data_IF_567698486137
#
_entry.id   IF_567698486137
#
_cell.length_a   1.000
_cell.length_b   1.000
_cell.length_c   1.000
_cell.angle_alpha   90.00
_cell.angle_beta   90.00
_cell.angle_gamma   90.00
#
_symmetry.space_group_name_H-M   'P 1'
#
loop_
_entity.id
_entity.type
_entity.pdbx_description
1 polymer ?
#
# COMPACT_ATOMS: atom_id res chain seq x y z
N UNK A 1 -56.44 -15.58 27.76
CA UNK A 1 -56.58 -15.09 26.55
C UNK A 1 -54.79 -15.01 25.90
N UNK A 2 -54.62 -16.30 25.56
CA UNK A 2 -52.57 -16.68 25.30
C UNK A 2 -52.23 -16.07 23.96
N UNK A 3 -52.05 -14.94 23.87
CA UNK A 3 -51.79 -14.60 22.80
C UNK A 3 -50.13 -14.99 22.36
N UNK A 4 -50.60 -15.71 20.80
CA UNK A 4 -48.75 -16.16 20.33
C UNK A 4 -47.89 -15.20 20.47
N UNK A 5 -46.45 -15.43 20.55
CA UNK A 5 -45.43 -14.84 20.36
C UNK A 5 -45.21 -14.45 18.88
N UNK A 6 -44.67 -13.08 18.58
CA UNK A 6 -44.57 -12.40 17.19
C UNK A 6 -43.49 -13.15 16.93
N UNK A 7 -43.73 -13.03 15.42
CA UNK A 7 -43.09 -13.93 14.55
C UNK A 7 -41.39 -13.37 14.34
N UNK A 8 -40.74 -14.14 14.64
CA UNK A 8 -39.36 -13.55 14.27
C UNK A 8 -39.04 -13.23 12.86
N UNK A 9 -39.08 -11.95 12.82
CA UNK A 9 -38.39 -11.54 10.98
C UNK A 9 -36.95 -12.13 11.17
N UNK A 10 -36.41 -13.63 10.00
CA UNK A 10 -35.45 -13.23 9.93
C UNK A 10 -34.69 -12.37 9.31
N UNK A 11 -33.88 -11.52 10.12
CA UNK A 11 -32.97 -10.33 9.69
C UNK A 11 -32.25 -10.99 8.77
N UNK A 12 -32.24 -10.71 7.11
CA UNK A 12 -31.98 -10.53 6.41
C UNK A 12 -30.32 -10.79 6.33
N UNK A 13 -29.59 -11.72 6.05
CA UNK A 13 -28.05 -11.88 6.49
C UNK A 13 -27.06 -12.44 4.90
N UNK A 14 -28.21 -12.01 4.21
CA UNK A 14 -27.71 -12.27 2.55
C UNK A 14 -27.90 -11.11 2.35
N UNK A 15 -26.40 -9.55 2.65
CA UNK A 15 -25.87 -9.20 1.49
C UNK A 15 -25.15 -10.15 0.96
N UNK A 16 -25.58 -9.80 -0.64
CA UNK A 16 -25.04 -10.98 -1.71
C UNK A 16 -23.63 -9.52 -1.73
N UNK A 17 -22.71 -9.93 -1.40
CA UNK A 17 -21.29 -9.50 -2.14
C UNK A 17 -20.98 -9.39 -3.30
N UNK A 18 -21.54 -8.60 -3.79
CA UNK A 18 -21.71 -8.07 -5.42
C UNK A 18 -19.98 -7.59 -5.75
N UNK A 19 -19.12 -8.36 -6.66
CA UNK A 19 -17.76 -7.94 -6.81
C UNK A 19 -17.81 -6.37 -7.67
N UNK A 20 -17.29 -5.52 -6.82
CA UNK A 20 -17.21 -3.80 -6.72
C UNK A 20 -16.93 -4.30 -8.89
N UNK A 21 -17.00 -3.54 -9.56
CA UNK A 21 -16.23 -3.20 -10.61
C UNK A 21 -15.05 -2.92 -10.49
N UNK A 22 -13.69 -3.73 -11.68
CA UNK A 22 -12.40 -3.40 -11.35
C UNK A 22 -12.01 -2.53 -11.55
N UNK A 23 -12.72 -1.65 -12.20
CA UNK A 23 -12.25 0.14 -11.91
C UNK A 23 -12.38 0.17 -10.62
N UNK A 24 -12.93 0.14 -10.02
CA UNK A 24 -12.94 0.32 -8.20
C UNK A 24 -11.62 -0.10 -7.59
N UNK A 25 -11.52 -1.08 -7.67
CA UNK A 25 -10.15 -1.80 -6.97
C UNK A 25 -9.17 -1.40 -7.15
N UNK A 26 -9.09 -1.02 -8.38
CA UNK A 26 -7.07 0.00 -8.57
C UNK A 26 -7.51 1.06 -8.14
N UNK A 27 -8.77 1.85 -8.15
CA UNK A 27 -9.07 2.83 -7.65
C UNK A 27 -8.69 3.12 -6.45
N UNK A 28 -9.66 2.04 -5.69
CA UNK A 28 -9.66 2.14 -3.74
C UNK A 28 -8.36 1.50 -3.47
N UNK A 29 -7.58 0.70 -4.37
CA UNK A 29 -6.16 0.51 -3.82
C UNK A 29 -4.94 1.79 -4.09
N UNK A 30 -5.09 2.50 -5.05
CA UNK A 30 -4.75 3.97 -5.28
C UNK A 30 -4.83 4.68 -4.33
N UNK A 31 -6.03 4.64 -3.56
CA UNK A 31 -6.37 6.04 -2.47
C UNK A 31 -5.99 5.52 -0.99
N UNK A 32 -5.89 3.63 -0.69
CA UNK A 32 -5.22 3.61 0.45
C UNK A 32 -3.54 3.54 0.63
N UNK A 33 -3.00 3.61 -0.81
CA UNK A 33 -1.41 3.97 -1.17
C UNK A 33 -1.44 5.72 -0.72
N UNK A 34 -2.44 6.50 -1.66
CA UNK A 34 -2.11 7.70 -1.42
C UNK A 34 -1.96 7.98 0.07
N UNK A 35 -3.14 7.72 0.62
CA UNK A 35 -3.47 8.01 2.24
C UNK A 35 -2.40 7.93 2.81
N UNK A 36 -1.41 6.50 2.59
CA UNK A 36 -0.05 5.86 3.36
C UNK A 36 0.44 6.98 2.88
N UNK A 37 0.73 7.04 2.48
CA UNK A 37 2.36 8.71 1.81
C UNK A 37 2.12 9.41 2.23
N UNK A 38 0.94 9.87 1.59
CA UNK A 38 0.13 10.87 2.28
C UNK A 38 0.74 11.40 4.09
N UNK A 39 0.46 10.32 5.17
CA UNK A 39 0.64 10.37 6.16
C UNK A 39 1.80 10.15 6.66
N UNK A 40 2.37 9.13 5.50
CA UNK A 40 4.18 8.90 5.97
C UNK A 40 5.27 9.83 5.59
N UNK A 41 5.25 11.40 4.65
CA UNK A 41 5.29 12.17 4.06
C UNK A 41 5.08 13.41 4.73
N UNK A 42 3.98 13.15 5.85
CA UNK A 42 3.27 14.55 6.64
C UNK A 42 2.77 15.46 5.31
N UNK A 43 2.25 15.18 4.40
CA UNK A 43 1.94 15.90 3.56
C UNK A 43 0.26 16.76 3.83
N UNK A 44 -0.02 17.96 3.24
CA UNK A 44 -1.18 18.83 3.45
C UNK A 44 -2.03 17.38 2.62
N UNK A 45 -2.86 17.01 3.57
CA UNK A 45 -4.22 16.58 3.04
C UNK A 45 -5.42 17.47 2.80
N UNK A 46 -5.91 18.54 3.10
CA UNK A 46 -6.21 20.20 2.26
C UNK A 46 -6.11 19.98 0.73
N UNK A 47 -4.62 20.02 0.23
CA UNK A 47 -4.22 20.08 -1.07
C UNK A 47 -4.68 18.71 -1.50
N UNK A 48 -4.47 17.55 -1.34
CA UNK A 48 -4.54 16.38 -1.67
C UNK A 48 -6.13 15.97 -2.14
N UNK A 49 -7.35 16.48 -0.70
CA UNK A 49 -8.47 16.38 -1.31
C UNK A 49 -9.08 17.05 -2.45
N UNK A 50 -8.30 18.38 -2.08
CA UNK A 50 -8.45 19.45 -3.53
C UNK A 50 -7.76 18.65 -4.90
N UNK A 51 -6.96 18.34 -4.97
CA UNK A 51 -6.47 17.29 -6.25
C UNK A 51 -7.09 16.30 -6.66
N UNK A 52 -7.98 15.63 -5.55
CA UNK A 52 -8.98 15.17 -6.39
C UNK A 52 -10.42 15.55 -6.50
N UNK A 53 -10.56 16.43 -6.45
CA UNK A 53 -11.63 17.41 -6.56
C UNK A 53 -13.11 16.95 -5.19
N UNK A 54 -12.39 16.30 -3.93
CA UNK A 54 -13.19 16.50 -2.92
C UNK A 54 -13.81 17.79 -2.29
N UNK A 55 -14.71 18.18 -1.95
CA UNK A 55 -15.47 19.71 -1.58
C UNK A 55 -14.23 19.97 0.04
N UNK A 56 -13.90 20.57 0.17
CA UNK A 56 -13.56 21.45 0.95
C UNK A 56 -14.28 21.40 2.38
N UNK A 57 -15.86 21.64 1.98
CA UNK A 57 -16.67 22.06 3.58
C UNK A 57 -16.59 20.44 4.22
N UNK A 58 -16.35 19.63 4.43
CA UNK A 58 -15.97 18.19 5.11
C UNK A 58 -15.20 18.75 6.05
N UNK A 59 -15.45 18.75 7.36
CA UNK A 59 -14.81 18.63 8.67
C UNK A 59 -13.56 17.63 8.94
N UNK A 60 -13.86 16.38 8.12
CA UNK A 60 -13.65 15.19 8.43
C UNK A 60 -12.17 15.41 7.46
N UNK A 61 -12.01 16.36 6.18
CA UNK A 61 -10.96 16.36 5.05
C UNK A 61 -9.70 17.23 5.37
N UNK A 62 -9.73 17.56 6.30
CA UNK A 62 -8.26 18.11 6.92
C UNK A 62 -7.45 16.77 7.36
N UNK A 63 -7.93 15.41 7.16
CA UNK A 63 -7.14 14.28 8.18
C UNK A 63 -6.48 13.46 7.63
N UNK A 64 -7.90 13.47 6.01
CA UNK A 64 -7.67 11.74 5.45
C UNK A 64 -8.37 12.16 4.15
N UNK A 65 -8.04 11.51 3.42
CA UNK A 65 -8.51 11.58 2.08
C UNK A 65 -9.92 10.32 1.73
N UNK A 66 -9.36 9.15 2.83
CA UNK A 66 -10.55 8.34 2.81
C UNK A 66 -11.69 8.66 3.73
N UNK A 67 -12.96 8.18 3.38
CA UNK A 67 -14.02 8.06 4.16
C UNK A 67 -13.99 6.91 5.44
N UNK A 68 -15.14 6.66 6.21
CA UNK A 68 -14.53 6.37 7.65
C UNK A 68 -15.08 4.64 7.08
N UNK A 69 -15.87 3.76 5.90
CA UNK A 69 -16.14 2.77 6.12
C UNK A 69 -14.16 2.36 5.30
N UNK A 70 -14.06 3.11 4.08
CA UNK A 70 -12.79 2.84 3.73
C UNK A 70 -11.60 2.57 4.58
N UNK A 71 -11.43 3.40 5.62
CA UNK A 71 -10.27 3.33 6.78
C UNK A 71 -10.63 2.37 7.79
N UNK A 72 -12.09 1.59 7.74
CA UNK A 72 -12.12 0.58 8.85
C UNK A 72 -11.76 -0.68 7.21
N UNK A 73 -12.19 -0.33 5.96
CA UNK A 73 -11.64 -1.66 5.39
C UNK A 73 -9.67 -1.34 5.26
N UNK A 74 -9.39 -0.59 5.20
CA UNK A 74 -8.05 -0.44 5.51
C UNK A 74 -7.09 -1.13 6.53
N UNK A 75 -8.20 -0.84 7.94
CA UNK A 75 -7.42 -1.04 9.14
C UNK A 75 -7.61 -2.67 8.81
N UNK A 76 -8.72 -2.71 8.43
CA UNK A 76 -8.91 -4.60 8.18
C UNK A 76 -7.95 -5.47 7.69
N UNK A 77 -7.76 -5.01 6.34
CA UNK A 77 -6.56 -5.82 5.83
C UNK A 77 -5.10 -5.19 6.39
N UNK A 78 -4.78 -4.05 7.02
CA UNK A 78 -3.35 -4.07 7.35
C UNK A 78 -3.49 -5.24 8.76
N UNK A 79 -4.28 -5.20 9.48
CA UNK A 79 -4.21 -6.36 10.52
C UNK A 79 -4.38 -7.69 10.24
N UNK A 80 -5.18 -7.91 9.00
CA UNK A 80 -4.93 -9.53 8.22
C UNK A 80 -2.97 -9.61 7.95
N UNK A 81 -2.67 -8.29 7.26
CA UNK A 81 -1.00 -8.53 6.67
C UNK A 81 -0.40 -8.37 7.81
N UNK A 82 -0.40 -8.04 8.53
CA UNK A 82 0.16 -7.67 10.32
C UNK A 82 0.36 -9.58 10.55
N UNK A 83 -0.86 -10.08 10.56
CA UNK A 83 -1.06 -11.22 11.06
C UNK A 83 -0.71 -12.50 10.23
N UNK A 84 -0.79 -12.35 9.33
CA UNK A 84 -0.10 -13.19 7.98
C UNK A 84 1.52 -13.51 8.29
N UNK A 85 1.81 -11.78 8.26
CA UNK A 85 3.67 -11.55 8.61
C UNK A 85 4.14 -12.61 9.75
N UNK A 86 3.17 -12.12 10.78
CA UNK A 86 3.59 -12.94 12.15
C UNK A 86 3.70 -14.60 11.49
N UNK A 87 2.71 -14.80 11.24
CA UNK A 87 2.60 -16.62 11.08
C UNK A 87 3.10 -17.06 9.56
N UNK A 88 3.43 -15.95 8.97
CA UNK A 88 5.44 -16.50 8.03
C UNK A 88 6.31 -16.87 8.74
N UNK A 89 6.60 -15.87 9.81
CA UNK A 89 7.50 -16.37 10.67
C UNK A 89 7.58 -17.39 11.36
N UNK A 90 6.87 -17.41 12.10
CA UNK A 90 5.97 -18.78 13.05
C UNK A 90 5.96 -20.11 12.14
N UNK A 91 6.43 -19.96 10.69
CA UNK A 91 5.87 -21.40 10.01
C UNK A 91 4.24 -22.68 9.68
N UNK A 92 3.54 -21.25 10.11
CA UNK A 92 2.35 -21.43 10.19
C UNK A 92 1.11 -20.95 9.36
N UNK A 93 1.83 -20.66 8.40
CA UNK A 93 1.07 -20.08 7.15
C UNK A 93 -0.11 -20.93 6.51
N UNK A 94 0.24 -21.80 6.97
CA UNK A 94 -1.01 -23.06 6.66
C UNK A 94 -2.47 -23.26 7.21
N UNK A 95 -2.27 -22.33 8.53
CA UNK A 95 -3.22 -21.83 9.68
C UNK A 95 -3.83 -20.75 9.57
N UNK A 96 -3.68 -19.99 8.48
CA UNK A 96 -3.96 -18.81 8.02
C UNK A 96 -5.87 -19.29 7.12
N UNK A 97 -6.71 -18.44 7.84
CA UNK A 97 -8.00 -18.65 7.23
C UNK A 97 -8.11 -18.20 5.34
N UNK A 98 -8.65 -19.08 4.16
CA UNK A 98 -8.68 -18.74 3.30
C UNK A 98 -8.67 -17.24 2.65
N UNK A 99 -10.08 -16.95 3.61
CA UNK A 99 -10.84 -15.85 3.14
C UNK A 99 -9.74 -14.37 3.47
N UNK A 100 -9.39 -14.53 4.56
CA UNK A 100 -8.05 -13.77 4.84
C UNK A 100 -7.00 -13.37 3.21
N UNK A 101 -6.48 -14.01 3.08
CA UNK A 101 -5.61 -14.96 2.14
C UNK A 101 -6.33 -14.26 1.00
N UNK A 102 -7.35 -14.54 0.00
CA UNK A 102 -8.12 -14.10 -0.47
C UNK A 102 -8.53 -12.59 -0.73
N UNK A 103 -8.60 -12.27 0.82
CA UNK A 103 -8.89 -10.91 0.82
C UNK A 103 -7.52 -9.97 0.30
N UNK A 104 -6.62 -10.11 1.08
CA UNK A 104 -5.48 -9.59 0.58
C UNK A 104 -5.44 -9.66 -0.75
N UNK A 105 -5.04 -11.42 -1.35
CA UNK A 105 -5.00 -11.36 -2.81
C UNK A 105 -5.71 -9.97 -3.83
N UNK A 106 -6.67 -10.38 -3.33
CA UNK A 106 -7.76 -9.36 -4.41
C UNK A 106 -7.75 -7.95 -4.02
N UNK A 107 -7.68 -7.14 -2.71
CA UNK A 107 -7.37 -5.77 -2.81
C UNK A 107 -6.04 -5.59 -2.70
N UNK A 108 -5.27 -5.82 -2.42
CA UNK A 108 -3.43 -5.40 -2.16
C UNK A 108 -2.51 -6.29 -3.50
N UNK A 109 -2.35 -7.32 -3.44
CA UNK A 109 -1.75 -8.00 -4.55
C UNK A 109 -1.57 -7.67 -5.82
N UNK A 110 -3.18 -8.25 -6.15
CA UNK A 110 -3.34 -8.48 -7.83
C UNK A 110 -2.86 -6.45 -8.03
N UNK A 111 -3.38 -5.57 -7.54
CA UNK A 111 -3.37 -3.80 -7.60
C UNK A 111 -2.38 -3.55 -7.70
N UNK A 112 -1.23 -4.33 -6.74
CA UNK A 112 0.01 -3.74 -6.72
C UNK A 112 1.14 -4.39 -7.75
N UNK A 113 0.70 -5.49 -8.35
CA UNK A 113 1.29 -6.39 -9.51
C UNK A 113 0.78 -5.45 -10.79
N UNK A 114 -0.47 -5.24 -11.27
CA UNK A 114 -1.03 -4.50 -11.87
C UNK A 114 -0.10 -3.08 -12.27
N UNK A 115 -0.38 -2.57 -11.24
CA UNK A 115 0.30 -1.42 -11.14
C UNK A 115 2.14 -1.62 -11.11
N UNK A 116 2.28 -2.68 -11.07
CA UNK A 116 3.82 -2.89 -11.26
C UNK A 116 4.84 -2.50 -9.93
N UNK A 117 4.11 -2.52 -8.57
CA UNK A 117 4.55 -2.38 -7.23
C UNK A 117 4.95 -4.04 -6.80
N UNK A 118 5.83 -3.89 -6.06
CA UNK A 118 6.33 -5.04 -5.18
C UNK A 118 5.45 -5.22 -3.81
N UNK A 119 4.96 -6.28 -4.24
CA UNK A 119 3.85 -6.82 -3.31
C UNK A 119 3.97 -7.23 -2.07
N UNK A 120 5.43 -7.47 -1.54
CA UNK A 120 5.82 -7.56 -0.12
C UNK A 120 6.04 -6.18 0.33
N UNK A 121 6.53 -5.17 -0.26
CA UNK A 121 6.86 -4.04 0.28
C UNK A 121 5.64 -3.32 0.25
N UNK A 122 4.40 -3.28 -0.60
CA UNK A 122 3.32 -2.79 0.09
C UNK A 122 2.88 -3.44 1.41
N UNK A 123 2.88 -4.68 1.08
CA UNK A 123 2.31 -5.45 2.75
C UNK A 123 3.25 -4.83 3.79
N UNK A 124 4.71 -4.85 3.69
CA UNK A 124 4.97 -3.97 4.73
C UNK A 124 4.45 -2.86 5.40
N UNK A 125 4.47 -1.80 4.59
CA UNK A 125 3.53 -0.88 4.28
C UNK A 125 2.42 -0.55 4.96
N UNK A 126 1.74 -1.36 4.41
CA UNK A 126 0.21 -1.80 5.66
C UNK A 126 0.11 -2.58 6.84
N UNK A 127 1.28 -3.23 7.31
CA UNK A 127 1.58 -3.93 8.73
C UNK A 127 1.90 -2.82 9.53
N UNK A 128 2.62 -1.70 8.91
CA UNK A 128 3.12 -0.59 9.88
C UNK A 128 1.71 0.43 9.61
N UNK A 129 0.76 0.26 9.19
CA UNK A 129 -0.39 1.34 9.26
C UNK A 129 -1.03 0.44 10.63
N UNK A 130 -1.39 -0.64 10.73
CA UNK A 130 -2.08 -1.35 12.06
C UNK A 130 -1.43 -0.62 13.35
N UNK A 131 0.00 -0.30 13.03
CA UNK A 131 0.14 0.15 14.64
C UNK A 131 0.08 1.40 14.91
N UNK A 132 0.41 2.75 13.91
CA UNK A 132 -0.21 3.84 13.63
C UNK A 132 -1.35 4.30 13.31
N UNK A 133 -2.00 3.59 12.33
CA UNK A 133 -3.26 3.85 11.98
C UNK A 133 -3.65 5.77 11.73
N UNK A 134 -2.82 6.20 11.28
CA UNK A 134 -2.56 7.59 10.84
C UNK A 134 -2.80 8.46 11.85
N UNK A 135 -2.13 7.79 13.05
CA UNK A 135 -2.54 9.14 14.29
C UNK A 135 -0.71 9.86 14.32
N UNK A 136 -0.65 10.82 14.21
CA UNK A 136 0.72 11.89 13.97
C UNK A 136 1.19 11.76 15.37
N UNK A 137 1.06 11.50 16.55
CA UNK A 137 1.85 10.52 18.06
C UNK A 137 2.76 9.83 17.50
N UNK A 138 2.07 8.70 16.31
CA UNK A 138 2.53 7.17 16.27
C UNK A 138 3.30 7.62 14.56
N UNK A 139 3.58 8.52 14.26
CA UNK A 139 4.44 8.80 12.80
C UNK A 139 6.09 8.18 12.96
N UNK A 140 6.36 7.73 13.82
CA UNK A 140 7.30 7.30 13.85
C UNK A 140 7.65 5.44 13.79
N UNK A 141 6.42 5.11 13.76
CA UNK A 141 6.14 3.63 13.46
C UNK A 141 6.17 3.53 12.07
N UNK A 142 5.99 4.69 11.23
CA UNK A 142 6.04 4.12 9.81
C UNK A 142 7.45 3.82 9.27
N UNK A 143 7.13 2.55 8.26
CA UNK A 143 8.54 2.00 7.46
C UNK A 143 9.80 2.75 7.13
N UNK A 144 9.48 3.94 6.77
CA UNK A 144 10.40 5.57 6.72
C UNK A 144 11.29 5.89 7.98
N UNK A 145 10.42 5.88 9.13
CA UNK A 145 10.91 6.48 10.41
C UNK A 145 11.68 5.65 10.96
N UNK A 146 11.31 4.27 10.89
CA UNK A 146 11.91 3.12 11.58
C UNK A 146 12.96 2.83 11.16
N UNK A 147 13.33 2.69 9.67
CA UNK A 147 14.56 2.48 8.78
C UNK A 147 15.63 4.32 8.52
N UNK A 148 15.01 5.38 9.25
CA UNK A 148 15.56 6.61 9.57
C UNK A 148 17.01 6.05 10.17
N UNK A 149 18.71 6.74 9.70
CA UNK A 149 19.52 5.89 10.47
C UNK A 149 19.28 7.17 11.93
N UNK A 150 19.42 6.73 12.53
CA UNK A 150 19.38 7.08 14.06
C UNK A 150 20.92 7.81 14.18
N UNK A 151 21.20 9.35 14.30
CA UNK A 151 22.26 10.06 14.83
C UNK A 151 23.15 9.25 15.31
N UNK A 152 23.74 8.56 14.99
CA UNK A 152 25.01 7.42 15.63
C UNK A 152 26.23 8.15 15.34
N UNK A 153 27.09 8.92 16.43
CA UNK A 153 28.54 9.33 16.10
C UNK A 153 29.70 8.72 15.79
N UNK A 154 29.61 7.34 15.28
CA UNK A 154 30.67 6.50 14.87
C UNK A 154 30.27 6.40 13.18
N UNK A 155 31.71 6.86 12.80
CA UNK A 155 31.47 7.07 11.34
C UNK A 155 31.52 5.51 10.23
N UNK A 156 32.04 4.67 10.86
CA UNK A 156 31.93 3.44 10.46
C UNK A 156 30.39 2.55 9.41
N UNK A 157 29.85 2.64 10.23
CA UNK A 157 27.80 2.53 10.19
C UNK A 157 27.93 2.57 9.29
N UNK A 158 27.74 3.92 8.84
CA UNK A 158 26.77 4.73 7.77
C UNK A 158 26.52 4.39 6.31
N UNK A 159 27.54 4.21 5.76
CA UNK A 159 27.32 3.65 4.45
C UNK A 159 26.66 2.76 3.83
N UNK A 160 26.01 1.89 5.19
CA UNK A 160 24.73 0.92 4.68
C UNK A 160 23.32 1.35 5.33
N UNK A 161 23.33 2.15 6.33
CA UNK A 161 22.06 2.56 6.11
C UNK A 161 21.64 3.30 5.61
N UNK A 162 22.33 4.47 5.55
CA UNK A 162 21.75 5.36 4.09
C UNK A 162 21.60 4.43 2.39
N UNK A 163 21.99 3.86 2.33
CA UNK A 163 22.04 2.97 1.12
C UNK A 163 20.29 2.47 1.24
N UNK A 164 19.85 1.81 2.60
CA UNK A 164 18.75 1.67 2.47
C UNK A 164 18.12 2.40 3.08
N UNK A 165 18.03 3.25 3.79
CA UNK A 165 17.40 4.61 3.36
C UNK A 165 16.75 5.23 2.05
N UNK A 166 18.29 5.25 1.54
CA UNK A 166 17.70 5.71 0.25
C UNK A 166 16.90 4.33 -0.91
N UNK A 167 16.85 3.24 -0.92
CA UNK A 167 15.94 2.67 -1.06
C UNK A 167 14.48 2.73 -0.94
N UNK A 168 14.68 3.21 0.35
CA UNK A 168 12.88 3.38 0.53
C UNK A 168 12.75 4.16 -0.01
N UNK A 169 12.92 5.64 -0.12
CA UNK A 169 12.69 6.80 -0.25
C UNK A 169 12.58 6.83 -1.57
N UNK A 170 13.38 5.92 -2.24
CA UNK A 170 13.16 5.76 -3.99
C UNK A 170 11.52 4.54 -4.64
N UNK A 171 11.76 4.14 -3.54
CA UNK A 171 10.67 2.95 -3.95
C UNK A 171 9.25 3.54 -3.34
N UNK A 172 9.10 4.77 -2.43
CA UNK A 172 8.29 5.50 -2.22
C UNK A 172 7.75 6.27 -3.91
N UNK A 173 8.72 6.82 -3.84
CA UNK A 173 8.83 7.57 -5.29
C UNK A 173 8.08 6.63 -6.31
N UNK A 174 8.85 5.80 -6.53
CA UNK A 174 8.31 5.03 -7.42
C UNK A 174 6.48 4.70 -7.31
N UNK A 175 5.95 4.15 -5.84
CA UNK A 175 4.77 3.95 -5.97
C UNK A 175 3.72 5.04 -5.99
N UNK A 176 4.76 6.36 -5.77
CA UNK A 176 3.76 7.58 -5.88
C UNK A 176 3.31 7.69 -7.41
N UNK A 177 5.13 7.66 -8.10
CA UNK A 177 4.25 7.81 -9.82
C UNK A 177 3.38 7.00 -10.18
N UNK A 178 3.67 5.66 -9.58
CA UNK A 178 2.43 4.71 -10.07
C UNK A 178 0.90 4.72 -9.53
N UNK A 179 0.82 5.49 -7.93
CA UNK A 179 -0.36 5.42 -8.14
C UNK A 179 -0.98 6.91 -8.13
N UNK A 180 -0.53 8.07 -8.92
CA UNK A 180 -0.74 8.71 -9.11
C UNK A 180 -0.68 8.73 -10.92
N UNK A 181 -0.96 8.53 -11.56
CA UNK A 181 -0.51 8.22 -13.11
C UNK A 181 -1.67 9.11 -13.75
N UNK A 182 -1.55 9.80 -14.66
CA UNK A 182 -2.12 10.67 -14.63
C UNK A 182 -3.22 11.73 -13.53
N UNK A 183 -2.51 11.76 -12.50
CA UNK A 183 -3.19 12.65 -11.46
C UNK A 183 -1.64 13.55 -11.14
N UNK A 184 -1.82 14.69 -12.24
CA UNK A 184 -0.38 15.49 -11.81
C UNK A 184 -0.47 16.43 -10.18
N UNK A 185 -1.49 16.61 -10.26
CA UNK A 185 -1.60 17.97 -8.64
C UNK A 185 -1.54 16.73 -7.53
N UNK A 186 -1.70 15.36 -7.42
CA UNK A 186 -1.57 14.97 -7.00
C UNK A 186 -0.27 14.10 -6.50
N UNK A 187 0.07 13.95 -7.86
CA UNK A 187 1.83 13.57 -7.72
C UNK A 187 2.72 14.76 -6.96
N UNK A 188 2.22 15.95 -7.30
CA UNK A 188 2.95 17.19 -7.16
C UNK A 188 2.77 17.46 -5.44
N UNK A 189 1.92 17.26 -4.75
CA UNK A 189 1.70 17.35 -3.72
C UNK A 189 2.21 16.13 -2.77
N UNK A 190 2.20 15.39 -3.02
CA UNK A 190 3.18 13.83 -2.20
C UNK A 190 4.73 14.30 -2.84
N UNK A 191 5.08 14.71 -3.70
CA UNK A 191 6.41 14.82 -4.34
C UNK A 191 7.20 16.19 -3.22
N UNK A 192 6.34 16.92 -3.52
CA UNK A 192 6.78 18.43 -2.58
C UNK A 192 6.99 17.88 -0.95
N UNK A 193 5.72 16.76 -0.76
CA UNK A 193 6.17 16.89 1.11
C UNK A 193 6.96 15.13 1.39
N UNK A 194 7.87 14.74 0.21
CA UNK A 194 9.18 14.02 0.32
C UNK A 194 10.08 14.47 0.02
N UNK A 195 10.28 16.12 -0.53
CA UNK A 195 11.55 16.87 -0.55
C UNK A 195 12.61 17.12 0.65
N UNK A 196 11.46 17.38 1.94
CA UNK A 196 12.48 17.48 3.17
C UNK A 196 12.95 16.00 3.43
N UNK A 197 12.79 15.03 3.26
CA UNK A 197 13.69 13.59 3.71
C UNK A 197 14.69 13.37 2.77
N UNK A 198 14.63 13.89 1.08
CA UNK A 198 15.43 13.82 0.50
C UNK A 198 16.67 14.33 0.33
N UNK A 199 16.17 15.70 1.07
CA UNK A 199 17.44 16.94 1.58
C UNK A 199 18.09 16.55 3.02
N UNK A 200 17.64 15.79 3.49
CA UNK A 200 18.24 15.39 4.78
C UNK A 200 19.08 14.16 4.45
N UNK A 201 19.08 12.89 3.93
CA UNK A 201 19.44 11.95 3.05
C UNK A 201 20.80 12.46 2.42
N UNK A 202 20.41 13.51 1.55
CA UNK A 202 21.17 13.23 0.32
C UNK A 202 22.24 14.89 0.41
N UNK A 203 21.80 15.79 1.43
CA UNK A 203 22.56 17.14 1.63
C UNK A 203 22.32 18.33 0.52
N UNK A 204 21.70 17.57 -0.43
CA UNK A 204 21.31 18.32 -1.86
C UNK A 204 19.46 18.15 -1.95
N UNK A 205 19.26 19.17 -2.75
CA UNK A 205 18.07 18.95 -3.66
C UNK A 205 18.63 18.11 -4.48
N UNK A 206 17.56 17.50 -4.72
CA UNK A 206 17.76 16.34 -5.79
C UNK A 206 17.53 16.96 -7.39
N UNK A 207 17.89 16.55 -8.00
CA UNK A 207 17.53 17.18 -9.63
C UNK A 207 16.84 16.40 -10.24
N UNK A 208 15.43 16.95 -9.94
CA UNK A 208 14.44 16.09 -10.30
C UNK A 208 13.37 15.92 -11.36
N UNK A 209 13.97 16.05 -12.24
CA UNK A 209 13.86 15.77 -13.95
C UNK A 209 13.63 14.54 -14.73
N UNK A 210 14.23 13.70 -14.04
CA UNK A 210 13.29 12.48 -14.75
C UNK A 210 12.81 11.30 -13.39
N UNK A 211 11.11 11.11 -13.55
CA UNK A 211 10.57 9.71 -12.87
C UNK A 211 11.30 8.90 -12.99
N UNK A 212 11.81 7.69 -11.73
CA UNK A 212 12.03 6.35 -12.11
C UNK A 212 10.84 5.47 -13.09
N UNK A 213 11.61 5.02 -13.41
CA UNK A 213 10.83 4.66 -14.96
C UNK A 213 10.40 2.99 -14.41
N UNK A 214 11.63 1.87 -13.77
CA UNK A 214 11.86 1.27 -13.35
C UNK A 214 11.56 0.95 -11.47
N UNK A 215 11.49 -0.18 -11.36
CA UNK A 215 11.55 -0.53 -9.48
C UNK A 215 13.72 -0.64 -9.84
N UNK A 216 13.94 -0.26 -8.36
CA UNK A 216 14.79 -0.32 -7.46
C UNK A 216 15.75 -1.73 -7.29
N UNK A 217 16.91 -1.91 -8.10
CA UNK A 217 16.75 -3.51 -8.75
C UNK A 217 17.15 -4.03 -7.12
N UNK A 218 17.86 -3.44 -6.30
CA UNK A 218 18.05 -3.67 -4.83
C UNK A 218 16.76 -4.25 -3.65
N UNK A 219 15.36 -4.31 -4.44
CA UNK A 219 14.12 -4.73 -3.89
C UNK A 219 13.82 -5.68 -4.33
N UNK A 220 13.93 -6.07 -5.53
CA UNK A 220 14.04 -7.38 -5.96
C UNK A 220 15.06 -8.30 -5.64
N UNK A 221 15.80 -8.25 -4.81
CA UNK A 221 17.15 -8.77 -3.94
C UNK A 221 16.54 -7.99 -2.33
N UNK A 222 15.52 -7.68 -2.17
CA UNK A 222 14.79 -8.25 -0.82
C UNK A 222 13.98 -9.49 -1.24
N UNK A 223 13.16 -9.22 -2.04
CA UNK A 223 12.36 -10.91 -2.28
C UNK A 223 14.06 -12.00 -2.24
N UNK A 224 14.88 -11.67 -2.57
CA UNK A 224 16.06 -12.24 -2.55
C UNK A 224 17.15 -12.18 -1.03
N UNK A 225 16.84 -11.31 0.02
CA UNK A 225 17.47 -10.91 1.10
C UNK A 225 16.80 -11.66 1.83
N UNK A 226 15.16 -11.54 1.78
CA UNK A 226 14.32 -12.22 2.95
C UNK A 226 14.84 -13.98 1.90
N UNK A 227 15.51 -13.85 1.58
CA UNK A 227 16.13 -15.41 0.71
C UNK A 227 16.79 -16.36 2.30
N UNK A 228 17.21 -15.23 2.91
CA UNK A 228 17.90 -16.23 4.27
C UNK A 228 17.34 -16.46 5.82
N UNK A 229 15.59 -15.32 5.43
CA UNK A 229 14.89 -15.23 6.52
C UNK A 229 13.74 -15.51 6.44
N UNK A 230 13.27 -16.36 5.09
CA UNK A 230 11.99 -17.24 4.67
C UNK A 230 12.50 -18.17 4.36
N UNK A 231 11.90 -19.44 4.99
CA UNK A 231 12.63 -20.50 4.38
C UNK A 231 12.31 -20.97 3.31
N UNK A 232 12.76 -22.05 2.50
CA UNK A 232 12.97 -22.03 1.19
C UNK A 232 11.87 -22.91 0.81
N UNK A 233 10.99 -23.30 1.65
CA UNK A 233 9.42 -24.23 1.75
C UNK A 233 8.65 -23.18 1.27
N UNK A 234 8.45 -21.81 1.94
CA UNK A 234 7.54 -20.69 1.88
C UNK A 234 7.64 -20.02 0.44
N UNK A 235 8.79 -20.03 -0.14
CA UNK A 235 8.87 -20.08 -1.81
C UNK A 235 8.51 -20.10 -2.51
N UNK A 236 8.05 -21.84 -2.74
CA UNK A 236 7.01 -22.39 -3.33
C UNK A 236 5.77 -22.47 -3.80
N UNK A 237 5.17 -21.54 -2.22
CA UNK A 237 3.83 -21.05 -2.04
C UNK A 237 3.55 -19.55 -2.54
N UNK A 238 4.29 -19.11 -2.20
CA UNK A 238 4.21 -17.54 -2.28
C UNK A 238 5.04 -16.96 -4.23
N UNK A 239 6.12 -18.44 -4.40
CA UNK A 239 6.11 -18.35 -5.97
C UNK A 239 5.29 -18.92 -6.59
N UNK A 240 4.83 -20.07 -6.39
CA UNK A 240 3.55 -20.86 -6.96
C UNK A 240 1.96 -19.75 -6.91
N UNK A 241 1.93 -19.25 -6.05
CA UNK A 241 0.42 -18.57 -5.87
C UNK A 241 1.06 -16.92 -6.58
N UNK A 242 2.08 -16.57 -6.41
CA UNK A 242 2.46 -15.22 -7.20
C UNK A 242 2.70 -15.39 -8.54
N UNK A 243 3.20 -16.77 -8.98
CA UNK A 243 3.35 -16.59 -10.31
C UNK A 243 2.08 -17.03 -11.36
N UNK A 244 1.26 -17.30 -10.72
CA UNK A 244 -0.46 -17.58 -11.02
C UNK A 244 -1.01 -16.20 -11.26
N UNK A 245 -1.15 -15.15 -9.93
CA UNK A 245 -1.36 -14.35 -10.21
C UNK A 245 -0.73 -12.96 -10.78
N UNK A 246 0.67 -13.44 -10.99
CA UNK A 246 1.38 -12.40 -12.03
C UNK A 246 0.70 -12.90 -13.36
N UNK A 247 0.69 -13.68 -13.59
CA UNK A 247 -0.10 -14.28 -15.04
C UNK A 247 -1.19 -13.98 -15.03
N UNK A 248 -2.28 -13.98 -14.01
CA UNK A 248 -3.35 -13.33 -14.61
C UNK A 248 -3.59 -12.06 -14.24
N UNK A 249 -2.98 -11.01 -13.57
CA UNK A 249 -2.46 -10.35 -13.74
C UNK A 249 -1.70 -9.28 -15.24
N UNK A 250 -1.09 -10.06 -15.51
CA UNK A 250 -0.41 -10.23 -16.84
C UNK A 250 -1.89 -10.10 -18.39
N UNK A 251 -2.20 -11.40 -17.90
CA UNK A 251 -3.71 -11.74 -19.09
C UNK A 251 -4.64 -10.24 -18.90
N UNK A 252 -4.69 -10.28 -17.38
CA UNK A 252 -5.88 -8.88 -17.20
C UNK A 252 -5.56 -7.23 -17.75
N UNK A 253 -4.13 -7.25 -17.50
CA UNK A 253 -3.40 -5.71 -18.23
C UNK A 253 -3.79 -5.66 -19.33
N UNK A 254 -3.37 -6.85 -19.94
CA UNK A 254 -3.83 -6.76 -21.91
C UNK A 254 -5.09 -6.21 -21.83
N UNK A 255 -6.16 -6.71 -21.40
CA UNK A 255 -7.40 -6.58 -21.21
C UNK A 255 -7.85 -5.32 -20.96
N UNK A 256 -7.04 -4.43 -20.38
CA UNK A 256 -7.35 -3.22 -19.76
C UNK A 256 -6.37 -2.14 -20.53
N UNK A 257 -5.68 -2.21 -21.39
CA UNK A 257 -4.93 -2.07 -22.27
C UNK A 257 -5.43 -1.94 -23.41
N UNK A 258 -6.20 -2.83 -23.97
CA UNK A 258 -6.66 -2.75 -25.28
C UNK A 258 -8.20 -2.37 -25.10
N UNK A 259 -8.81 -2.48 -23.74
CA UNK A 259 -9.85 -1.51 -23.57
C UNK A 259 -9.91 -0.17 -23.53
N UNK A 260 -8.62 0.34 -23.39
CA UNK A 260 -8.54 1.99 -22.70
C UNK A 260 -8.14 2.47 -24.63
N UNK A 261 -7.56 1.64 -25.47
CA UNK A 261 -7.52 2.44 -26.88
C UNK A 261 -8.95 2.70 -27.45
N UNK A 262 -9.81 1.17 -27.10
CA UNK A 262 -10.99 1.28 -27.64
C UNK A 262 -11.90 2.43 -27.86
N UNK A 263 -11.98 3.42 -26.21
CA UNK A 263 -12.31 4.29 -26.11
C UNK A 263 -11.63 5.93 -26.85
N UNK A 264 -10.51 5.58 -27.11
CA UNK A 264 -9.76 7.27 -27.97
C UNK A 264 -9.87 7.11 -28.63
N UNK A 265 -10.67 6.44 -30.18
CA UNK A 265 -11.01 7.05 -31.04
C UNK A 265 -12.73 7.30 -31.70
#
# INVERSE_FOLDING_TARGET
MDQPPPPYSEADSSRVFVPAPRRRILEQFGRYIIELMAFTFDADFTTLNNALGQSPNSISASHSILDDDEKAELLRLALISKDLYKRLGETRWDNSQESDREALAENIVKPALLLRLCEGYIMDILSAYANHRCDKTKRNETTISRETPRPVWIVGFWMLDLVVFGRHLRAHEHIIAAVCAGRKPLYMALDDAMKPFFRKEYGKEKDWCKPFTHWPTGYQTWNNLGEDLVPLRYRGIIEAHGIRLREEAAREKGRYDASRDTFAT
#
